data_IF_213915564948
#
_entry.id   IF_213915564948
#
_cell.length_a   1.000
_cell.length_b   1.000
_cell.length_c   1.000
_cell.angle_alpha   90.00
_cell.angle_beta   90.00
_cell.angle_gamma   90.00
#
_symmetry.space_group_name_H-M   'P 1'
#
loop_
_entity.id
_entity.type
_entity.pdbx_description
1 polymer ?
#
# COMPACT_ATOMS: atom_id res chain seq x y z
N UNK A 1 -13.44 -20.68 25.15
CA UNK A 1 -13.14 -19.18 24.33
C UNK A 1 -12.12 -19.11 25.55
N UNK A 2 -10.43 -19.47 25.17
CA UNK A 2 -9.77 -18.53 25.86
C UNK A 2 -9.78 -17.07 25.82
N UNK A 3 -9.65 -15.98 26.99
CA UNK A 3 -9.10 -15.11 26.93
C UNK A 3 -7.81 -15.20 26.74
N UNK A 4 -7.63 -14.70 26.07
CA UNK A 4 -5.65 -13.91 26.02
C UNK A 4 -5.40 -13.26 27.06
N UNK A 5 -4.18 -13.13 27.63
CA UNK A 5 -3.67 -12.13 27.95
C UNK A 5 -3.67 -11.26 27.22
N UNK A 6 -3.65 -9.54 28.31
CA UNK A 6 -4.00 -8.48 26.86
C UNK A 6 -2.35 -8.41 26.37
N UNK A 7 -1.18 -8.92 27.22
CA UNK A 7 -0.08 -9.03 26.37
C UNK A 7 0.38 -10.07 25.63
N UNK A 8 -0.42 -11.14 25.48
CA UNK A 8 -0.81 -11.99 24.46
C UNK A 8 -1.65 -11.77 23.26
N UNK A 9 -2.55 -10.58 23.73
CA UNK A 9 -3.49 -9.86 22.03
C UNK A 9 -2.65 -8.65 21.88
N UNK A 10 -1.98 -8.32 22.88
CA UNK A 10 -0.46 -6.94 21.72
C UNK A 10 0.22 -7.62 21.08
N UNK A 11 0.51 -8.95 21.31
CA UNK A 11 2.11 -9.50 20.90
C UNK A 11 1.09 -9.56 19.41
N UNK A 12 -0.04 -10.47 19.37
CA UNK A 12 -0.98 -11.23 18.37
C UNK A 12 -1.04 -9.52 17.07
N UNK A 13 -1.69 -8.53 17.55
CA UNK A 13 -1.77 -7.38 17.33
C UNK A 13 -0.59 -7.00 16.34
N UNK A 14 0.70 -7.36 17.51
CA UNK A 14 1.82 -6.27 16.72
C UNK A 14 2.46 -7.34 15.26
N UNK A 15 2.57 -8.78 15.61
CA UNK A 15 2.37 -9.42 14.41
C UNK A 15 2.07 -9.59 13.17
N UNK A 16 0.36 -9.25 13.57
CA UNK A 16 -0.22 -8.98 11.93
C UNK A 16 -0.31 -7.54 11.55
N UNK A 17 0.59 -6.93 11.98
CA UNK A 17 0.44 -5.21 11.47
C UNK A 17 1.67 -5.23 11.01
N UNK A 18 2.83 -5.76 11.34
CA UNK A 18 4.25 -5.93 11.01
C UNK A 18 4.28 -7.02 9.74
N UNK A 19 3.05 -7.47 9.37
CA UNK A 19 2.77 -8.77 8.22
C UNK A 19 1.77 -7.67 7.27
N UNK A 20 1.08 -6.96 7.54
CA UNK A 20 0.16 -5.99 7.10
C UNK A 20 1.18 -4.35 6.29
N UNK A 21 2.33 -3.71 7.53
CA UNK A 21 2.76 -3.06 6.74
C UNK A 21 4.06 -3.72 6.00
N UNK A 22 4.33 -5.32 5.62
CA UNK A 22 5.47 -5.63 5.02
C UNK A 22 4.64 -6.19 3.65
N UNK A 23 3.38 -6.15 3.68
CA UNK A 23 2.02 -6.36 2.50
C UNK A 23 2.21 -4.98 1.91
N UNK A 24 1.84 -3.72 2.68
CA UNK A 24 1.86 -2.84 1.99
C UNK A 24 2.87 -1.94 1.79
N UNK A 25 4.46 -2.00 2.09
CA UNK A 25 5.63 -1.85 1.46
C UNK A 25 5.86 -2.25 0.34
N UNK A 26 5.40 -4.09 0.34
CA UNK A 26 5.50 -4.46 -1.36
C UNK A 26 3.96 -3.92 -2.12
N UNK A 27 3.37 -3.85 -2.26
CA UNK A 27 2.14 -2.89 -2.63
C UNK A 27 2.57 -1.80 -3.20
N UNK A 28 3.12 -0.61 -2.21
CA UNK A 28 3.79 0.39 -2.80
C UNK A 28 4.82 0.52 -3.95
N UNK A 29 5.97 -0.29 -3.74
CA UNK A 29 6.88 -0.77 -4.94
C UNK A 29 6.14 -1.41 -6.50
N UNK A 30 4.85 -2.25 -5.99
CA UNK A 30 4.47 -2.49 -7.33
C UNK A 30 3.66 -0.82 -7.82
N UNK A 31 2.82 -0.65 -6.99
CA UNK A 31 2.42 0.63 -7.26
C UNK A 31 3.45 1.55 -8.23
N UNK A 32 4.81 1.77 -7.56
CA UNK A 32 5.72 2.91 -8.15
C UNK A 32 6.47 2.06 -9.39
N UNK A 33 6.42 1.06 -9.45
CA UNK A 33 6.95 -0.02 -10.61
C UNK A 33 5.97 0.33 -12.15
N UNK A 34 4.64 0.51 -11.39
CA UNK A 34 3.21 -0.22 -12.83
C UNK A 34 2.95 1.33 -13.01
N UNK A 35 3.13 2.52 -12.24
CA UNK A 35 3.26 3.78 -12.41
C UNK A 35 4.33 4.60 -13.24
N UNK A 36 5.85 4.36 -13.31
CA UNK A 36 6.35 4.63 -13.50
C UNK A 36 6.39 4.05 -15.41
N UNK A 37 6.02 2.83 -15.77
CA UNK A 37 5.90 1.96 -16.88
C UNK A 37 4.50 2.70 -17.64
N UNK A 38 3.82 3.73 -16.96
CA UNK A 38 2.48 4.27 -17.29
C UNK A 38 0.97 2.95 -17.43
N UNK A 39 1.76 1.73 -17.09
CA UNK A 39 0.80 0.42 -17.05
C UNK A 39 -1.07 1.24 -16.85
N UNK A 40 -1.32 2.06 -16.33
CA UNK A 40 -2.64 2.61 -15.95
C UNK A 40 -2.98 3.53 -17.68
N UNK A 41 -2.11 3.96 -18.58
CA UNK A 41 -2.25 4.31 -19.88
C UNK A 41 -2.68 3.46 -20.77
N UNK A 42 -4.29 2.61 -20.27
CA UNK A 42 -5.07 2.00 -21.15
C UNK A 42 -6.03 2.37 -21.28
N UNK A 43 -6.55 3.46 -20.98
CA UNK A 43 -7.41 4.61 -21.22
C UNK A 43 -7.83 5.26 -19.32
N UNK A 44 -7.13 5.10 -18.70
CA UNK A 44 -7.61 5.98 -17.61
C UNK A 44 -6.40 7.16 -17.71
N UNK A 45 -6.94 8.11 -16.96
CA UNK A 45 -5.71 9.68 -17.00
C UNK A 45 -5.08 9.90 -15.95
N UNK A 46 -4.58 8.78 -14.80
CA UNK A 46 -3.86 8.66 -14.10
C UNK A 46 -3.30 7.44 -13.38
N UNK A 47 -2.57 7.07 -12.57
CA UNK A 47 -2.29 5.39 -12.12
C UNK A 47 -3.44 5.31 -11.08
N UNK A 48 -3.70 6.72 -10.36
CA UNK A 48 -4.89 7.12 -9.00
C UNK A 48 -6.24 7.03 -9.67
N UNK A 49 -6.28 7.23 -11.12
CA UNK A 49 -7.91 6.62 -11.27
C UNK A 49 -8.15 5.67 -11.52
N UNK A 50 -7.17 4.83 -12.37
CA UNK A 50 -6.93 3.58 -12.55
C UNK A 50 -6.73 2.68 -11.42
N UNK A 51 -6.49 2.73 -10.16
CA UNK A 51 -6.41 2.02 -8.72
C UNK A 51 -7.44 2.40 -8.25
N UNK A 52 -8.42 3.55 -8.30
CA UNK A 52 -9.56 3.95 -8.12
C UNK A 52 -10.90 3.09 -8.63
N UNK A 53 -10.31 2.63 -9.98
CA UNK A 53 -11.50 2.02 -10.40
C UNK A 53 -11.43 0.25 -10.22
N UNK A 54 -10.16 0.16 -10.71
CA UNK A 54 -9.33 -1.53 -10.20
C UNK A 54 -9.37 -1.57 -9.38
N UNK A 55 -9.02 -1.27 -8.19
CA UNK A 55 -8.86 -1.82 -6.36
C UNK A 55 -9.89 -1.07 -5.44
N UNK A 56 -10.49 -0.17 -6.07
CA UNK A 56 -11.91 -0.16 -4.81
C UNK A 56 -11.70 1.30 -4.04
N UNK A 57 -10.53 1.37 -4.39
CA UNK A 57 -9.98 3.01 -3.53
C UNK A 57 -10.87 4.40 -3.79
N UNK A 58 -10.78 5.12 -2.77
CA UNK A 58 -11.36 6.31 -2.84
C UNK A 58 -10.48 6.85 -3.47
N UNK A 59 -10.69 7.70 -4.34
CA UNK A 59 -9.22 8.87 -5.27
C UNK A 59 -8.60 9.39 -4.21
N UNK A 60 -8.86 10.07 -3.35
CA UNK A 60 -7.99 11.12 -2.58
C UNK A 60 -6.75 9.95 -1.74
N UNK A 61 -7.17 8.67 -1.12
CA UNK A 61 -6.89 7.65 -1.01
C UNK A 61 -5.37 7.03 -2.20
N UNK A 62 -6.26 6.85 -3.10
CA UNK A 62 -5.39 6.47 -4.54
C UNK A 62 -4.04 7.06 -4.58
N UNK A 63 -4.74 8.50 -4.82
CA UNK A 63 -3.07 9.65 -4.80
C UNK A 63 -2.37 9.81 -3.94
N UNK A 64 -3.13 9.42 -2.69
CA UNK A 64 -1.86 9.20 -1.68
C UNK A 64 -0.79 8.45 -1.55
N UNK A 65 -1.50 7.04 -2.10
CA UNK A 65 -0.66 5.98 -2.68
C UNK A 65 0.17 5.54 -3.26
N UNK A 66 -0.21 6.80 -4.71
CA UNK A 66 0.86 6.77 -5.77
C UNK A 66 2.10 7.94 -5.14
N UNK A 67 1.17 9.09 -4.14
CA UNK A 67 2.47 9.88 -3.99
C UNK A 67 3.37 8.76 -2.68
N UNK A 68 3.36 8.73 -1.85
CA UNK A 68 4.13 7.63 -1.03
C UNK A 68 4.62 6.52 -1.91
N UNK A 69 4.32 5.74 -2.71
CA UNK A 69 5.33 5.43 -3.59
C UNK A 69 6.08 5.85 -4.32
N UNK A 70 5.96 6.97 -4.99
CA UNK A 70 6.80 7.79 -5.90
C UNK A 70 8.06 8.28 -5.04
N UNK A 71 7.64 8.73 -4.11
CA UNK A 71 8.26 9.08 -3.02
C UNK A 71 9.66 8.16 -2.60
N UNK A 72 9.02 6.98 -2.07
CA UNK A 72 9.68 5.48 -1.78
C UNK A 72 10.71 5.76 -1.98
N UNK A 73 10.44 5.75 -3.57
CA UNK A 73 11.82 5.20 -4.44
C UNK A 73 13.02 6.35 -4.69
N UNK A 74 12.69 7.43 -4.02
CA UNK A 74 13.83 8.56 -3.89
C UNK A 74 15.11 8.16 -2.42
N UNK A 75 14.22 7.47 -1.76
CA UNK A 75 15.07 7.54 -0.24
C UNK A 75 15.90 6.34 -0.24
N UNK A 76 17.27 6.15 0.31
CA UNK A 76 18.33 5.43 0.21
C UNK A 76 17.72 4.11 1.48
N UNK A 77 17.48 3.07 0.94
CA UNK A 77 17.57 1.87 1.53
C UNK A 77 18.45 2.19 2.98
N UNK A 78 17.55 1.38 4.26
CA UNK A 78 18.44 1.76 5.32
C UNK A 78 19.11 0.16 5.65
#
# INVERSE_FOLDING_TARGET
>A
METLSLDRLGDEIAEVSAHLDAATARLLDLIREFDAREGWNTGFRSCAAWLSWRVGLDLGAARERVRVARALGTLPRL
#
